data_IF_317511493838
#
_entry.id   IF_317511493838
#
_cell.length_a   1.000
_cell.length_b   1.000
_cell.length_c   1.000
_cell.angle_alpha   90.00
_cell.angle_beta   90.00
_cell.angle_gamma   90.00
#
_symmetry.space_group_name_H-M   'P 1'
#
loop_
_entity.id
_entity.type
_entity.pdbx_description
1 polymer ?
#
# COMPACT_ATOMS: atom_id res chain seq x y z
N UNK A 1 -16.46 -8.79 -8.97
CA UNK A 1 -16.20 -9.81 -7.60
C UNK A 1 -16.58 -9.55 -6.32
N UNK A 2 -17.47 -9.07 -5.91
CA UNK A 2 -17.69 -9.07 -4.40
C UNK A 2 -17.51 -9.77 -3.43
N UNK A 3 -16.54 -9.76 -3.03
CA UNK A 3 -16.34 -10.50 -1.67
C UNK A 3 -17.07 -9.27 -0.67
N UNK A 4 -17.91 -10.52 0.26
CA UNK A 4 -19.13 -9.89 1.22
C UNK A 4 -19.98 -8.85 0.45
N UNK A 5 -20.21 -9.33 -0.52
CA UNK A 5 -21.36 -9.08 -1.44
C UNK A 5 -22.67 -8.95 -1.00
N UNK A 6 -22.81 -9.97 0.36
CA UNK A 6 -24.35 -10.12 1.09
C UNK A 6 -24.42 -8.90 1.93
N UNK A 7 -23.03 -8.87 2.72
CA UNK A 7 -22.98 -8.22 4.14
C UNK A 7 -22.50 -6.56 3.93
N UNK A 8 -22.42 -5.94 2.76
CA UNK A 8 -22.13 -4.52 2.56
C UNK A 8 -23.40 -4.51 1.32
N UNK A 9 -23.93 -3.42 1.80
CA UNK A 9 -25.30 -2.44 1.30
C UNK A 9 -24.86 -1.93 -0.04
N UNK A 10 -23.95 -2.90 -0.82
CA UNK A 10 -23.57 -2.12 -1.97
C UNK A 10 -24.95 -1.71 -3.04
N UNK A 11 -25.84 -1.97 -3.16
CA UNK A 11 -27.02 -1.61 -3.94
C UNK A 11 -27.66 -1.01 -3.42
N UNK A 12 -27.92 -0.68 -2.55
CA UNK A 12 -28.49 0.41 -1.29
C UNK A 12 -27.26 1.91 -1.97
N UNK A 13 -25.85 1.84 -1.86
CA UNK A 13 -24.60 2.73 -1.88
C UNK A 13 -25.05 3.04 -3.59
N UNK A 14 -25.20 2.02 -4.73
CA UNK A 14 -25.19 2.07 -5.85
C UNK A 14 -26.51 3.21 -6.26
N UNK A 15 -27.69 3.08 -5.13
CA UNK A 15 -28.70 3.64 -5.67
C UNK A 15 -28.40 5.21 -5.39
N UNK A 16 -27.73 5.65 -4.40
CA UNK A 16 -27.11 6.75 -4.35
C UNK A 16 -26.81 8.03 -5.45
N UNK A 17 -25.93 6.85 -6.59
CA UNK A 17 -25.36 8.11 -7.36
C UNK A 17 -26.39 7.34 -9.25
N UNK A 18 -26.34 8.17 -9.79
CA UNK A 18 -26.52 7.70 -11.24
C UNK A 18 -25.13 8.23 -12.27
N UNK A 19 -25.14 7.19 -13.53
CA UNK A 19 -24.27 7.96 -14.26
C UNK A 19 -24.62 8.94 -15.02
N UNK A 20 -23.77 9.93 -15.42
CA UNK A 20 -24.30 10.90 -16.30
C UNK A 20 -23.08 11.40 -17.06
N UNK A 21 -23.02 11.84 -18.44
CA UNK A 21 -22.11 12.82 -18.72
C UNK A 21 -21.57 14.05 -18.39
N UNK A 22 -20.20 13.89 -18.34
CA UNK A 22 -20.01 15.39 -17.70
C UNK A 22 -20.04 16.40 -18.74
N UNK A 23 -19.73 17.62 -18.48
CA UNK A 23 -19.62 18.69 -19.47
C UNK A 23 -18.83 18.50 -20.39
N UNK A 24 -19.19 19.46 -21.59
CA UNK A 24 -18.09 19.16 -22.83
C UNK A 24 -16.43 19.80 -22.48
N UNK A 25 -15.87 20.22 -21.34
CA UNK A 25 -14.62 20.43 -21.14
C UNK A 25 -14.17 19.42 -20.53
N UNK A 26 -15.28 18.57 -19.90
CA UNK A 26 -14.81 17.25 -19.28
C UNK A 26 -15.05 15.80 -20.43
N UNK A 27 -14.82 16.43 -22.17
CA UNK A 27 -14.50 15.50 -23.15
C UNK A 27 -16.16 14.79 -23.50
N UNK A 28 -17.32 15.12 -22.66
CA UNK A 28 -18.50 14.00 -22.18
C UNK A 28 -18.05 12.50 -21.87
N UNK A 29 -17.59 12.40 -21.11
CA UNK A 29 -17.36 11.29 -20.11
C UNK A 29 -18.34 11.12 -19.39
N UNK A 30 -18.43 9.71 -18.93
CA UNK A 30 -19.48 9.39 -18.25
C UNK A 30 -18.78 9.46 -16.63
N UNK A 31 -19.46 9.50 -15.76
CA UNK A 31 -19.23 10.01 -14.18
C UNK A 31 -20.40 9.95 -13.08
N UNK A 32 -19.73 9.29 -12.16
CA UNK A 32 -20.64 8.96 -11.03
C UNK A 32 -21.18 10.46 -10.59
N UNK A 33 -22.71 10.81 -10.48
CA UNK A 33 -23.55 12.18 -9.91
C UNK A 33 -24.22 11.56 -9.14
N UNK A 34 -24.11 12.44 -7.49
CA UNK A 34 -24.85 11.91 -6.25
C UNK A 34 -26.25 12.14 -6.94
N UNK A 35 -27.45 11.25 -6.74
CA UNK A 35 -28.44 11.80 -6.76
C UNK A 35 -29.46 12.54 -5.49
N UNK A 36 -29.77 13.74 -5.85
CA UNK A 36 -30.64 14.40 -5.05
C UNK A 36 -32.02 13.38 -4.44
N UNK A 37 -31.72 12.46 -3.46
CA UNK A 37 -33.02 11.75 -2.38
C UNK A 37 -32.57 12.21 -1.64
N UNK A 38 -34.11 12.49 -0.61
CA UNK A 38 -34.52 12.76 0.56
C UNK A 38 -33.65 11.53 1.83
N UNK A 39 -33.19 10.18 1.01
CA UNK A 39 -32.41 9.10 1.42
C UNK A 39 -31.14 8.94 1.48
N UNK A 40 -30.74 9.65 0.35
CA UNK A 40 -29.18 9.38 -0.11
C UNK A 40 -28.37 9.19 1.11
N UNK A 41 -28.78 10.14 1.81
CA UNK A 41 -27.78 10.83 3.00
C UNK A 41 -27.66 10.16 4.14
N UNK A 42 -28.82 8.99 4.25
CA UNK A 42 -29.63 8.24 5.26
C UNK A 42 -28.89 6.61 4.76
N UNK A 43 -28.44 6.26 3.66
CA UNK A 43 -27.88 5.62 2.42
C UNK A 43 -26.72 5.56 2.43
N UNK A 44 -26.27 6.19 2.80
CA UNK A 44 -24.65 6.78 2.34
C UNK A 44 -24.11 6.46 3.95
N UNK A 45 -24.84 6.82 4.95
CA UNK A 45 -23.92 7.01 6.35
C UNK A 45 -24.38 5.27 6.69
N UNK A 46 -25.48 4.84 6.51
CA UNK A 46 -25.69 3.39 6.73
C UNK A 46 -24.69 1.92 5.88
N UNK A 47 -24.28 2.71 4.52
CA UNK A 47 -23.03 2.13 4.14
C UNK A 47 -21.99 1.92 4.53
N UNK A 48 -21.68 3.09 4.98
CA UNK A 48 -20.03 3.72 5.76
C UNK A 48 -20.06 2.90 6.86
N UNK A 49 -21.32 3.04 7.78
CA UNK A 49 -21.25 2.20 9.08
C UNK A 49 -21.14 1.00 8.98
N UNK A 50 -22.24 0.02 8.34
CA UNK A 50 -21.98 -1.58 8.15
C UNK A 50 -20.71 -1.44 7.04
N UNK A 51 -20.09 -1.29 6.49
CA UNK A 51 -18.76 -1.28 5.81
C UNK A 51 -17.76 -1.27 6.79
N UNK A 52 -17.42 -0.42 7.67
CA UNK A 52 -16.44 0.16 8.92
C UNK A 52 -16.32 -1.31 10.12
N UNK A 53 -17.48 -1.32 10.32
CA UNK A 53 -17.87 -2.58 11.03
C UNK A 53 -17.03 -4.41 10.23
N UNK A 54 -17.85 -4.25 9.17
CA UNK A 54 -17.22 -5.13 8.27
C UNK A 54 -15.68 -5.51 8.34
N UNK A 55 -14.81 -4.44 7.87
CA UNK A 55 -13.48 -4.36 7.76
C UNK A 55 -12.89 -4.66 9.20
N UNK A 56 -13.74 -3.98 10.26
CA UNK A 56 -12.68 -3.99 12.07
C UNK A 56 -13.02 -5.68 12.17
N UNK A 57 -14.47 -5.96 11.82
CA UNK A 57 -14.40 -7.89 11.99
C UNK A 57 -13.69 -8.72 11.79
N UNK A 58 -13.36 -8.25 10.11
CA UNK A 58 -12.26 -9.36 9.44
C UNK A 58 -11.10 -8.93 9.77
N UNK A 59 -10.58 -7.65 10.26
CA UNK A 59 -9.03 -7.14 10.90
C UNK A 59 -9.16 -8.42 11.98
N UNK A 60 -10.34 -8.29 13.00
CA UNK A 60 -10.21 -8.85 14.23
C UNK A 60 -10.13 -10.51 13.58
N UNK A 61 -11.00 -11.08 13.14
CA UNK A 61 -10.81 -12.25 12.61
C UNK A 61 -9.30 -13.08 12.07
N UNK A 62 -8.61 -11.87 11.27
CA UNK A 62 -7.36 -12.14 10.77
C UNK A 62 -6.27 -11.79 11.95
N UNK A 63 -6.42 -11.27 12.85
CA UNK A 63 -5.52 -10.98 13.79
C UNK A 63 -5.31 -12.15 14.73
N UNK A 64 -6.64 -13.06 15.09
CA UNK A 64 -6.63 -14.05 15.87
C UNK A 64 -5.37 -15.27 15.14
N UNK A 65 -5.50 -15.46 13.76
CA UNK A 65 -4.27 -16.51 13.27
C UNK A 65 -3.05 -16.20 14.11
N UNK A 66 -2.67 -15.16 14.41
CA UNK A 66 -1.41 -14.63 15.23
C UNK A 66 -1.51 -14.76 16.97
N UNK A 67 -0.39 -15.06 17.73
CA UNK A 67 -0.29 -15.25 18.83
C UNK A 67 -1.00 -13.60 19.47
N UNK A 68 -2.04 -13.71 20.82
CA UNK A 68 -2.53 -12.23 21.42
C UNK A 68 -1.57 -11.47 21.84
N UNK A 69 -0.78 -11.97 22.18
CA UNK A 69 0.53 -11.40 22.89
C UNK A 69 1.67 -11.98 22.02
N UNK A 70 2.65 -11.32 21.43
CA UNK A 70 4.34 -11.77 21.62
C UNK A 70 5.64 -11.53 22.47
N UNK A 71 5.84 -12.09 22.72
CA UNK A 71 7.33 -11.50 23.48
C UNK A 71 8.16 -10.59 22.57
N UNK A 72 8.81 -9.95 23.21
CA UNK A 72 9.70 -8.65 23.12
C UNK A 72 11.24 -9.53 22.22
N UNK A 73 11.28 -9.36 20.84
CA UNK A 73 12.79 -10.05 20.26
C UNK A 73 13.50 -9.63 21.03
N UNK A 74 14.75 -10.23 20.80
CA UNK A 74 15.86 -9.65 21.51
C UNK A 74 16.36 -8.99 20.09
N UNK A 75 17.46 -7.45 20.32
CA UNK A 75 17.73 -7.17 19.06
C UNK A 75 18.66 -7.78 18.26
N UNK A 76 19.47 -8.68 18.66
CA UNK A 76 19.83 -9.63 17.55
C UNK A 76 19.12 -11.03 16.65
N UNK A 77 17.96 -11.01 17.09
CA UNK A 77 16.75 -12.11 16.88
C UNK A 77 16.57 -11.56 15.10
N UNK A 78 16.11 -12.85 14.11
CA UNK A 78 15.99 -12.74 12.72
C UNK A 78 14.44 -12.92 13.16
N UNK A 79 14.35 -11.48 12.81
CA UNK A 79 12.78 -11.74 12.41
C UNK A 79 11.83 -11.87 11.44
N UNK A 80 12.86 -11.68 10.22
CA UNK A 80 12.22 -12.02 8.62
C UNK A 80 12.82 -13.33 8.78
N UNK A 81 12.29 -14.69 8.73
CA UNK A 81 12.99 -15.89 8.17
C UNK A 81 12.92 -16.29 7.02
N UNK A 82 13.61 -16.80 6.58
CA UNK A 82 15.12 -17.44 5.25
C UNK A 82 13.47 -17.63 3.96
N UNK A 83 12.41 -17.76 4.62
CA UNK A 83 10.69 -18.49 4.00
C UNK A 83 10.29 -16.76 4.14
N UNK A 84 10.16 -16.14 4.36
CA UNK A 84 9.73 -14.75 4.51
C UNK A 84 10.89 -13.79 3.23
N UNK A 85 11.75 -14.10 4.02
CA UNK A 85 12.50 -13.07 2.56
C UNK A 85 12.65 -13.67 1.43
N UNK A 86 12.70 -15.30 1.32
CA UNK A 86 12.50 -15.33 -0.33
C UNK A 86 11.27 -14.95 -0.78
N UNK A 87 10.01 -15.12 -0.46
CA UNK A 87 8.77 -14.82 -0.37
C UNK A 87 8.75 -13.03 -1.15
N UNK A 88 9.36 -12.09 0.19
CA UNK A 88 9.65 -10.58 -0.62
C UNK A 88 10.26 -10.21 -1.35
N UNK A 89 11.25 -11.47 -1.79
CA UNK A 89 12.38 -11.27 -2.54
C UNK A 89 12.10 -9.80 -3.89
N UNK A 90 11.51 -10.79 -4.85
CA UNK A 90 10.93 -9.72 -5.99
C UNK A 90 11.09 -8.40 -5.72
N UNK A 91 9.99 -8.23 -4.76
CA UNK A 91 9.14 -6.75 -4.67
C UNK A 91 10.21 -5.83 -3.91
N UNK A 92 11.34 -6.37 -2.78
CA UNK A 92 12.26 -5.69 -2.05
C UNK A 92 13.42 -5.21 -3.86
N UNK A 93 13.34 -6.50 -4.62
CA UNK A 93 14.46 -6.04 -5.58
C UNK A 93 13.52 -5.17 -6.30
N UNK A 94 12.43 -4.92 -6.90
CA UNK A 94 11.65 -3.67 -7.51
C UNK A 94 11.91 -2.19 -7.10
N UNK A 95 11.87 -2.38 -5.80
CA UNK A 95 12.17 -1.15 -5.52
C UNK A 95 13.90 -0.77 -4.91
N UNK A 96 14.30 -1.82 -4.26
CA UNK A 96 15.68 -1.27 -3.99
C UNK A 96 16.57 -1.41 -5.16
N UNK A 97 16.32 -1.80 -6.08
CA UNK A 97 17.39 -1.72 -7.00
C UNK A 97 18.29 -0.56 -7.92
N UNK A 98 17.58 0.56 -7.40
CA UNK A 98 17.54 2.06 -7.90
C UNK A 98 18.57 2.43 -6.53
N UNK A 99 18.83 2.22 -5.61
CA UNK A 99 18.84 2.71 -4.20
C UNK A 99 20.74 2.65 -4.34
N UNK A 100 21.06 1.95 -4.85
CA UNK A 100 22.95 1.26 -5.36
C UNK A 100 23.36 1.71 -6.56
N UNK A 101 22.78 2.77 -7.75
CA UNK A 101 23.66 2.74 -8.58
C UNK A 101 24.60 3.60 -8.58
N UNK A 102 25.73 3.30 -8.34
CA UNK A 102 26.92 4.27 -7.86
C UNK A 102 27.03 5.35 -8.79
N UNK A 103 26.77 6.36 -8.47
CA UNK A 103 27.28 8.06 -9.30
C UNK A 103 28.31 8.09 -9.89
N UNK A 104 29.48 7.92 -9.05
CA UNK A 104 30.80 7.50 -9.29
C UNK A 104 31.94 6.33 -10.24
N UNK A 105 32.52 6.57 -11.12
CA UNK A 105 32.83 5.75 -11.64
C UNK A 105 34.30 4.43 -10.37
N UNK A 106 34.24 5.28 -9.87
CA UNK A 106 35.39 4.43 -8.66
C UNK A 106 34.67 3.84 -7.49
N UNK A 107 33.62 3.93 -7.36
CA UNK A 107 32.17 2.95 -6.86
C UNK A 107 32.26 1.79 -7.15
N UNK A 108 32.48 1.95 -8.50
CA UNK A 108 31.95 0.57 -9.74
C UNK A 108 32.79 -0.69 -9.54
N UNK A 109 33.93 -0.68 -9.00
CA UNK A 109 34.80 -1.58 -8.79
C UNK A 109 34.51 -2.36 -6.99
N UNK A 110 33.42 -1.37 -6.16
CA UNK A 110 33.32 -1.97 -5.12
C UNK A 110 31.75 -2.27 -5.21
N UNK A 111 31.35 -1.78 -6.14
CA UNK A 111 29.83 -2.46 -6.37
C UNK A 111 29.20 -3.82 -6.93
N UNK A 112 28.81 -4.48 -5.66
CA UNK A 112 28.22 -5.70 -6.26
C UNK A 112 26.69 -5.62 -6.67
N UNK A 113 26.37 -5.61 -7.78
CA UNK A 113 25.26 -6.31 -8.05
C UNK A 113 24.35 -6.60 -7.12
N UNK A 114 23.26 -6.67 -6.45
CA UNK A 114 22.41 -7.32 -6.27
C UNK A 114 22.38 -8.64 -6.65
N UNK A 115 22.48 -9.65 -6.09
CA UNK A 115 22.38 -11.06 -6.01
C UNK A 115 21.02 -10.92 -6.06
N UNK A 116 20.16 -11.21 -7.72
CA UNK A 116 18.93 -11.74 -7.36
C UNK A 116 18.73 -13.29 -7.54
N UNK A 117 17.48 -13.29 -6.64
CA UNK A 117 17.32 -14.74 -5.99
C UNK A 117 17.65 -15.85 -4.79
N UNK A 118 19.16 -14.70 -4.08
CA UNK A 118 19.34 -15.71 -2.91
C UNK A 118 19.21 -14.86 -1.86
N UNK A 119 19.33 -15.25 -0.38
CA UNK A 119 19.03 -14.72 0.37
C UNK A 119 20.48 -14.11 0.76
N UNK A 120 20.93 -13.32 1.66
CA UNK A 120 22.01 -12.65 2.47
C UNK A 120 22.79 -13.45 2.50
N UNK A 121 24.19 -13.96 2.11
CA UNK A 121 25.31 -14.60 2.58
C UNK A 121 25.83 -14.41 3.88
N UNK A 122 25.96 -12.91 4.26
CA UNK A 122 26.81 -12.00 4.40
C UNK A 122 26.07 -11.82 6.32
N UNK A 123 26.29 -12.49 6.84
CA UNK A 123 26.00 -12.72 8.32
C UNK A 123 26.55 -11.41 9.04
N UNK A 124 27.97 -11.10 8.64
CA UNK A 124 28.96 -10.02 9.60
C UNK A 124 28.03 -8.67 9.50
N UNK A 125 28.18 -7.74 10.56
CA UNK A 125 27.17 -6.16 10.20
C UNK A 125 27.78 -5.21 9.37
N UNK A 126 27.72 -5.59 8.16
CA UNK A 126 28.37 -4.95 7.26
C UNK A 126 27.21 -4.49 6.30
N UNK A 127 26.72 -3.05 6.30
CA UNK A 127 25.42 -2.47 5.43
C UNK A 127 26.08 -2.46 3.96
N UNK A 128 27.27 -2.88 3.57
CA UNK A 128 28.10 -2.96 2.08
C UNK A 128 27.87 -4.19 1.55
N UNK A 129 27.12 -4.85 1.60
CA UNK A 129 27.38 -6.40 1.03
C UNK A 129 26.46 -6.40 -0.48
N UNK A 130 25.64 -5.55 -0.68
CA UNK A 130 25.06 -4.97 -1.79
C UNK A 130 23.65 -5.90 -1.78
N UNK A 131 23.71 -6.48 -1.17
CA UNK A 131 22.09 -7.82 -1.61
C UNK A 131 20.72 -6.99 -1.52
N UNK A 132 20.02 -7.88 -1.93
CA UNK A 132 18.61 -7.11 -2.40
C UNK A 132 18.16 -7.22 -0.99
N UNK A 133 18.02 -7.83 0.03
CA UNK A 133 17.63 -7.36 1.36
C UNK A 133 18.79 -7.97 2.09
N UNK A 134 19.67 -7.03 2.67
CA UNK A 134 20.90 -7.56 3.77
C UNK A 134 20.05 -8.10 5.03
N UNK A 135 21.57 -9.11 5.56
CA UNK A 135 21.27 -10.07 6.88
C UNK A 135 20.60 -9.22 8.01
N UNK A 136 21.03 -8.16 8.01
CA UNK A 136 20.99 -6.56 9.06
C UNK A 136 19.30 -6.13 8.88
N UNK A 137 18.66 -6.03 8.03
CA UNK A 137 17.94 -5.13 7.35
C UNK A 137 16.49 -6.67 7.86
N UNK A 138 17.02 -7.64 8.35
CA UNK A 138 16.15 -8.86 8.87
C UNK A 138 16.04 -8.89 10.37
N UNK A 139 16.77 -8.60 11.46
CA UNK A 139 16.86 -8.58 12.42
C UNK A 139 15.92 -6.97 13.22
N UNK A 140 16.02 -7.48 14.00
CA UNK A 140 14.98 -6.57 15.09
C UNK A 140 15.38 -5.59 15.11
N UNK A 141 16.86 -5.31 15.52
CA UNK A 141 17.60 -3.99 15.36
C UNK A 141 17.15 -3.16 14.54
N UNK A 142 16.66 -3.67 13.19
CA UNK A 142 16.75 -2.81 11.94
C UNK A 142 14.90 -2.37 12.26
N UNK A 143 13.94 -3.10 12.94
CA UNK A 143 13.12 -2.51 13.08
C UNK A 143 12.62 -1.82 14.62
N UNK A 144 13.61 -1.39 15.09
CA UNK A 144 14.05 -0.73 16.30
C UNK A 144 14.35 0.81 16.06
N UNK A 145 15.05 1.10 14.85
CA UNK A 145 14.95 2.14 13.67
C UNK A 145 14.51 3.33 14.29
N UNK A 146 14.45 4.79 14.51
CA UNK A 146 13.37 5.70 15.52
C UNK A 146 13.20 6.66 13.76
N UNK A 147 11.90 6.54 13.31
CA UNK A 147 11.44 7.96 13.11
C UNK A 147 12.15 8.73 13.68
N UNK A 148 12.74 9.91 12.80
CA UNK A 148 12.93 11.38 13.61
C UNK A 148 12.62 12.57 12.55
N UNK A 149 11.96 13.24 13.22
CA UNK A 149 11.49 14.54 12.69
C UNK A 149 12.57 15.34 11.73
N UNK A 150 12.41 15.87 10.98
CA UNK A 150 13.31 16.32 10.06
C UNK A 150 12.75 17.59 9.26
N UNK A 151 13.54 18.64 8.60
CA UNK A 151 12.96 19.68 7.93
C UNK A 151 13.46 19.13 6.61
N UNK A 152 12.84 20.38 5.69
CA UNK A 152 13.18 20.46 4.09
C UNK A 152 14.60 19.25 3.99
N UNK A 153 14.95 19.04 2.75
CA UNK A 153 15.51 18.31 2.32
C UNK A 153 16.40 17.34 3.51
N UNK A 154 16.03 17.33 4.47
CA UNK A 154 17.02 16.28 5.53
C UNK A 154 16.48 15.06 5.93
N UNK A 155 15.74 14.58 4.66
CA UNK A 155 14.67 13.33 4.97
C UNK A 155 15.61 12.38 5.13
N UNK A 156 16.54 12.44 4.08
CA UNK A 156 17.48 11.09 3.82
C UNK A 156 19.11 11.14 4.71
N UNK A 157 18.95 11.99 5.31
CA UNK A 157 20.06 12.43 6.45
C UNK A 157 19.48 11.60 7.88
N UNK A 158 18.33 12.17 8.36
CA UNK A 158 17.89 11.63 9.27
C UNK A 158 16.87 10.26 9.48
N UNK A 159 16.48 9.76 8.46
CA UNK A 159 15.54 8.82 8.33
C UNK A 159 15.78 7.50 7.14
N UNK A 160 16.99 7.40 6.52
CA UNK A 160 17.40 6.83 5.08
C UNK A 160 16.96 5.13 5.70
N UNK A 161 17.56 4.96 6.63
CA UNK A 161 17.92 3.07 6.99
C UNK A 161 16.50 2.94 7.87
N UNK A 162 15.88 3.51 8.64
CA UNK A 162 14.84 3.43 9.03
C UNK A 162 13.62 3.74 8.00
N UNK A 163 13.71 4.57 7.05
CA UNK A 163 12.46 4.57 6.07
C UNK A 163 13.13 2.88 4.83
N UNK A 164 14.34 2.67 4.94
CA UNK A 164 14.23 1.89 4.33
C UNK A 164 13.81 0.43 5.05
N UNK A 165 14.04 0.48 6.37
CA UNK A 165 12.99 -0.72 6.81
C UNK A 165 11.94 -0.79 7.48
N UNK A 166 11.03 0.67 6.87
CA UNK A 166 9.41 0.71 5.99
C UNK A 166 8.91 0.03 5.07
N UNK A 167 9.86 0.21 3.71
CA UNK A 167 10.13 -0.29 2.84
C UNK A 167 10.01 -1.37 2.93
N UNK A 168 10.45 -2.22 3.67
CA UNK A 168 10.56 -3.73 4.12
C UNK A 168 9.20 -3.99 4.78
N UNK A 169 8.38 -3.40 5.46
CA UNK A 169 7.50 -3.68 6.77
C UNK A 169 6.54 -3.55 5.83
N UNK A 170 6.11 -2.38 4.55
CA UNK A 170 5.00 -2.63 3.57
C UNK A 170 5.43 -3.76 2.78
N UNK A 171 6.02 -4.12 2.42
CA UNK A 171 6.55 -5.08 1.22
C UNK A 171 6.23 -6.54 2.32
N UNK A 172 6.27 -6.94 3.62
CA UNK A 172 5.89 -8.29 4.34
C UNK A 172 4.54 -7.76 4.27
N UNK A 173 3.65 -6.53 4.43
CA UNK A 173 2.27 -6.65 4.68
C UNK A 173 1.32 -6.74 3.14
N UNK A 174 2.12 -6.58 2.24
CA UNK A 174 1.52 -7.06 0.72
C UNK A 174 1.66 -8.51 0.29
N UNK A 175 2.93 -9.31 1.35
CA UNK A 175 2.74 -10.31 1.05
C UNK A 175 2.21 -11.42 2.22
N UNK A 176 1.60 -10.64 3.03
CA UNK A 176 0.56 -11.54 3.93
C UNK A 176 1.65 -12.19 5.72
N UNK A 177 2.99 -11.20 5.67
CA UNK A 177 3.61 -12.27 6.25
C UNK A 177 3.42 -10.69 7.46
N UNK A 178 2.84 -11.02 8.35
CA UNK A 178 2.85 -10.16 9.45
C UNK A 178 3.11 -10.52 10.77
N UNK A 179 4.10 -12.04 10.90
CA UNK A 179 4.18 -12.54 12.02
C UNK A 179 5.45 -11.28 11.98
N UNK A 180 6.51 -11.22 11.60
CA UNK A 180 7.65 -9.77 11.52
C UNK A 180 7.01 -9.19 12.20
N UNK A 181 6.02 -8.23 11.33
CA UNK A 181 5.44 -6.79 12.24
C UNK A 181 5.10 -6.66 13.41
N UNK A 182 4.25 -7.46 14.06
CA UNK A 182 3.59 -7.87 15.11
C UNK A 182 4.26 -8.40 16.40
N UNK A 183 5.38 -9.26 15.62
CA UNK A 183 6.73 -9.08 16.76
C UNK A 183 7.21 -7.52 17.12
N UNK A 184 7.88 -7.58 15.94
CA UNK A 184 8.34 -6.11 15.77
C UNK A 184 7.60 -4.81 16.90
N UNK A 185 6.60 -4.93 16.74
CA UNK A 185 5.46 -4.41 17.65
C UNK A 185 5.11 -4.30 19.01
N UNK A 186 5.76 -5.53 19.69
CA UNK A 186 5.68 -5.83 20.72
C UNK A 186 6.66 -5.23 21.63
N UNK A 187 8.02 -4.59 20.75
CA UNK A 187 8.67 -3.68 21.81
C UNK A 187 8.69 -2.13 21.39
N UNK A 188 7.97 -1.22 22.64
CA UNK A 188 7.34 -0.52 23.10
C UNK A 188 7.96 0.74 22.13
N UNK A 189 9.22 0.60 22.39
CA UNK A 189 10.02 1.53 21.11
C UNK A 189 9.47 1.59 20.18
N UNK A 190 9.10 0.69 19.13
CA UNK A 190 8.57 0.52 17.69
C UNK A 190 8.11 2.25 17.09
N UNK A 191 8.43 2.45 16.40
CA UNK A 191 8.08 3.33 15.88
C UNK A 191 6.81 3.31 14.32
N UNK A 192 6.62 2.20 13.61
CA UNK A 192 5.77 1.71 12.87
C UNK A 192 4.52 2.32 13.16
N UNK A 193 3.93 2.53 13.92
CA UNK A 193 2.43 3.65 14.23
C UNK A 193 2.88 4.87 13.82
N UNK A 194 3.87 5.86 14.27
CA UNK A 194 4.37 6.99 13.57
C UNK A 194 4.52 7.32 12.12
N UNK A 195 4.98 5.85 11.47
CA UNK A 195 5.05 5.62 9.84
C UNK A 195 3.39 5.97 9.70
N UNK A 196 2.35 5.47 10.27
CA UNK A 196 1.18 5.21 9.16
C UNK A 196 0.85 6.35 8.19
N UNK A 197 0.96 7.82 8.53
CA UNK A 197 0.82 9.18 7.59
C UNK A 197 2.61 9.93 7.55
N UNK A 198 3.47 9.78 6.60
CA UNK A 198 4.67 10.25 6.58
C UNK A 198 5.03 11.09 5.37
N UNK A 199 5.48 12.18 5.36
CA UNK A 199 6.27 12.98 4.76
C UNK A 199 7.52 13.37 4.47
N UNK A 200 8.09 13.67 3.48
CA UNK A 200 9.34 13.84 3.17
C UNK A 200 9.51 15.45 3.63
N UNK A 201 9.08 16.26 3.64
CA UNK A 201 8.83 18.01 4.74
C UNK A 201 7.88 18.13 4.72
N UNK A 202 7.56 19.03 5.94
CA UNK A 202 5.96 19.73 6.11
C UNK A 202 5.61 20.46 4.72
N UNK A 203 6.07 21.02 3.99
CA UNK A 203 5.98 21.28 1.91
C UNK A 203 5.03 20.36 1.11
N UNK A 204 5.70 18.90 1.82
CA UNK A 204 5.19 18.08 0.62
C UNK A 204 3.90 17.39 0.89
N UNK A 205 3.68 16.14 0.20
CA UNK A 205 2.35 15.13 0.74
C UNK A 205 2.59 14.15 1.21
N UNK A 206 1.77 13.83 2.49
CA UNK A 206 1.92 12.46 2.77
C UNK A 206 2.12 11.53 2.07
N UNK A 207 3.17 11.11 1.15
CA UNK A 207 3.46 9.92 0.43
C UNK A 207 4.19 8.29 0.80
N UNK A 208 4.80 8.59 1.87
CA UNK A 208 5.92 7.93 2.57
C UNK A 208 5.03 6.98 3.65
N UNK A 209 3.93 7.04 4.30
CA UNK A 209 3.40 6.25 4.94
C UNK A 209 2.92 4.80 4.86
N UNK A 210 2.94 4.17 5.75
CA UNK A 210 2.06 2.79 5.45
C UNK A 210 1.02 2.74 4.68
N UNK A 211 0.48 3.43 5.58
CA UNK A 211 -1.57 3.62 5.60
C UNK A 211 -1.47 4.01 4.09
N UNK A 212 -0.63 3.96 3.37
CA UNK A 212 -0.95 4.59 1.72
C UNK A 212 -1.69 2.93 1.32
N UNK A 213 -0.99 1.69 1.96
CA UNK A 213 -1.69 0.29 1.49
C UNK A 213 -2.81 0.32 1.52
N UNK A 214 -3.44 0.56 2.76
CA UNK A 214 -5.28 0.75 3.00
C UNK A 214 -5.73 1.18 2.20
N UNK A 215 -5.73 2.84 1.78
CA UNK A 215 -6.23 4.38 1.46
C UNK A 215 -6.21 3.26 -0.20
N UNK A 216 -5.20 2.96 -0.67
CA UNK A 216 -4.91 2.37 -2.26
C UNK A 216 -6.02 1.22 -2.49
N UNK A 217 -6.20 -0.16 -1.39
CA UNK A 217 -6.80 -0.81 -1.00
C UNK A 217 -8.18 -1.02 -1.19
N UNK A 218 -9.07 0.28 -0.15
CA UNK A 218 -9.77 0.47 0.27
C UNK A 218 -10.64 1.39 -1.15
N UNK A 219 -9.60 2.34 -2.00
CA UNK A 219 -9.90 3.22 -2.62
C UNK A 219 -10.63 1.92 -3.85
N UNK A 220 -9.86 1.33 -4.65
CA UNK A 220 -9.91 0.30 -5.73
C UNK A 220 -11.09 -0.82 -5.41
N UNK A 221 -10.96 -1.07 -4.23
CA UNK A 221 -11.96 -2.45 -3.69
C UNK A 221 -13.54 -1.48 -4.07
N UNK A 222 -13.62 0.00 -3.35
CA UNK A 222 -15.07 0.43 -3.34
C UNK A 222 -15.31 0.66 -4.67
N UNK A 223 -13.98 1.58 -5.44
CA UNK A 223 -14.32 2.14 -6.96
C UNK A 223 -15.23 0.88 -7.81
N UNK A 224 -14.17 -0.45 -7.72
CA UNK A 224 -14.72 -1.90 -8.30
C UNK A 224 -15.97 -2.27 -8.13
N UNK A 225 -16.12 -2.38 -6.91
CA UNK A 225 -17.95 -3.02 -6.17
C UNK A 225 -18.86 -1.92 -7.11
N UNK A 226 -18.48 -0.82 -6.55
CA UNK A 226 -19.57 0.43 -6.99
C UNK A 226 -19.81 0.15 -7.86
N UNK A 227 -18.79 0.11 -9.01
CA UNK A 227 -18.99 0.36 -10.61
C UNK A 227 -19.86 -1.03 -11.03
N UNK A 228 -19.53 -2.53 -10.84
CA UNK A 228 -20.02 -3.34 -10.68
C UNK A 228 -22.04 -3.17 -11.19
N UNK A 229 -22.58 -2.06 -9.79
CA UNK A 229 -23.83 -2.26 -10.47
C UNK A 229 -24.54 -0.89 -11.31
N UNK A 230 -23.14 -0.60 -12.40
CA UNK A 230 -23.24 0.36 -13.77
C UNK A 230 -22.73 -0.35 -14.87
N UNK A 231 -22.44 -1.54 -14.80
CA UNK A 231 -21.76 -2.40 -15.82
C UNK A 231 -22.67 -2.77 -16.92
N UNK A 232 -24.25 -2.35 -16.67
CA UNK A 232 -25.22 -2.79 -17.63
C UNK A 232 -26.13 -1.31 -18.00
N UNK A 233 -25.39 -0.50 -17.97
CA UNK A 233 -26.59 1.08 -17.76
C UNK A 233 -26.04 1.20 -19.47
N UNK A 234 -27.40 1.30 -20.01
CA UNK A 234 -27.62 1.73 -21.52
C UNK A 234 -27.77 3.81 -21.14
N UNK A 235 -26.77 3.88 -22.24
CA UNK A 235 -27.11 5.23 -22.38
C UNK A 235 -28.69 5.67 -22.96
N UNK A 236 -28.95 7.42 -23.33
CA UNK A 236 -30.22 7.46 -23.48
C UNK A 236 -30.64 7.35 -24.79
N UNK A 237 -29.57 6.83 -25.58
CA UNK A 237 -29.33 6.28 -26.67
C UNK A 237 -29.33 4.65 -27.26
N UNK A 238 -29.72 3.58 -25.81
CA UNK A 238 -29.65 2.16 -26.27
C UNK A 238 -28.33 2.17 -26.32
N UNK A 239 -27.11 2.69 -26.45
CA UNK A 239 -26.06 2.37 -26.85
C UNK A 239 -25.06 1.74 -25.60
N UNK A 240 -25.01 0.98 -25.36
CA UNK A 240 -24.10 0.09 -23.88
C UNK A 240 -23.13 0.86 -23.58
N UNK A 241 -22.80 1.42 -21.96
CA UNK A 241 -22.02 1.95 -21.40
C UNK A 241 -21.02 0.96 -21.18
N UNK A 242 -20.17 0.03 -22.29
CA UNK A 242 -19.98 -1.60 -22.68
C UNK A 242 -18.82 -1.43 -21.40
N UNK A 243 -17.96 -0.16 -21.43
CA UNK A 243 -16.46 -0.25 -20.78
C UNK A 243 -16.39 0.53 -19.79
N UNK A 244 -16.44 0.38 -18.60
CA UNK A 244 -16.37 0.87 -17.33
C UNK A 244 -15.02 1.48 -17.20
N UNK A 245 -13.92 1.33 -17.69
CA UNK A 245 -12.77 2.35 -17.81
C UNK A 245 -12.69 3.34 -18.34
N UNK A 246 -13.63 3.59 -19.13
CA UNK A 246 -14.23 5.04 -19.99
C UNK A 246 -14.79 6.09 -18.58
N UNK A 247 -14.94 5.17 -17.30
CA UNK A 247 -16.07 5.93 -16.46
C UNK A 247 -14.63 6.97 -15.88
N UNK A 248 -14.84 8.11 -15.65
CA UNK A 248 -13.95 9.10 -14.67
C UNK A 248 -13.71 8.83 -13.56
N UNK A 249 -14.84 8.40 -12.32
CA UNK A 249 -14.44 7.99 -11.14
C UNK A 249 -13.10 6.80 -11.37
N UNK A 250 -13.42 5.77 -12.28
CA UNK A 250 -12.63 4.74 -12.12
C UNK A 250 -11.11 4.81 -12.91
N UNK A 251 -10.86 5.67 -13.81
CA UNK A 251 -9.60 6.89 -14.28
C UNK A 251 -9.34 7.46 -12.85
N UNK A 252 -9.86 8.02 -12.17
CA UNK A 252 -9.54 8.70 -11.28
C UNK A 252 -8.42 7.80 -10.23
N UNK A 253 -9.40 6.95 -10.06
CA UNK A 253 -9.27 5.32 -8.75
C UNK A 253 -7.76 4.75 -9.50
N UNK A 254 -7.76 4.47 -10.69
CA UNK A 254 -6.62 3.60 -10.60
C UNK A 254 -5.46 4.68 -11.17
N UNK A 255 -5.38 6.28 -11.77
CA UNK A 255 -4.49 6.65 -11.29
C UNK A 255 -3.86 7.12 -9.65
N UNK A 256 -4.70 7.51 -9.56
CA UNK A 256 -4.43 7.74 -7.44
C UNK A 256 -3.66 6.16 -6.65
N UNK A 257 -3.82 5.18 -7.33
CA UNK A 257 -3.57 4.19 -7.03
C UNK A 257 -2.48 3.31 -7.76
N UNK A 258 -2.07 3.43 -8.87
CA UNK A 258 -0.76 2.90 -9.90
C UNK A 258 0.12 4.38 -9.76
N UNK A 259 0.10 5.43 -9.10
CA UNK A 259 1.31 6.45 -9.32
C UNK A 259 2.27 5.73 -9.32
N UNK A 260 3.40 6.31 -9.72
CA UNK A 260 4.96 6.43 -9.50
C UNK A 260 6.09 7.15 -9.82
N UNK A 261 6.85 7.03 -9.49
CA UNK A 261 8.00 8.04 -9.34
C UNK A 261 7.98 9.01 -8.61
N UNK A 262 7.60 8.52 -6.99
CA UNK A 262 7.53 8.91 -5.92
C UNK A 262 8.74 8.25 -5.05
N UNK A 263 9.58 8.43 -3.80
CA UNK A 263 10.38 8.28 -2.76
C UNK A 263 9.17 6.80 -2.71
N UNK A 264 8.42 6.70 -2.19
CA UNK A 264 7.86 5.23 -2.25
C UNK A 264 6.49 4.52 -2.87
N UNK A 265 6.89 4.11 -3.62
CA UNK A 265 5.65 3.12 -4.69
C UNK A 265 4.94 1.79 -4.64
N UNK A 266 5.58 1.08 -3.28
CA UNK A 266 5.33 0.03 -2.84
C UNK A 266 3.95 -0.45 -3.00
N UNK A 267 2.82 1.44 -2.27
CA UNK A 267 1.78 0.28 -2.09
C UNK A 267 1.08 0.72 -3.45
N UNK A 268 1.26 1.04 -4.10
CA UNK A 268 0.91 1.04 -5.73
C UNK A 268 1.45 -0.48 -6.73
N UNK A 269 2.01 -1.20 -6.04
CA UNK A 269 2.07 -2.91 -6.65
C UNK A 269 1.34 -3.92 -6.80
N UNK A 270 1.00 -3.87 -5.76
CA UNK A 270 -0.38 -4.68 -6.31
C UNK A 270 -1.78 -4.29 -7.28
N UNK A 271 -1.74 -2.96 -7.51
CA UNK A 271 -2.55 -2.64 -8.06
C UNK A 271 -2.41 -2.21 -9.59
N UNK A 272 -0.65 -1.97 -9.67
CA UNK A 272 0.04 -2.60 -11.09
C UNK A 272 -0.15 -3.52 -11.79
N UNK A 273 -0.20 -4.69 -10.96
CA UNK A 273 -0.28 -5.74 -11.35
C UNK A 273 -1.06 -6.09 -11.45
N UNK A 274 -1.77 -6.07 -11.22
CA UNK A 274 -3.69 -6.61 -11.15
C UNK A 274 -4.10 -6.14 -12.27
N UNK A 275 -3.75 -4.33 -13.03
CA UNK A 275 -4.17 -3.78 -13.96
C UNK A 275 -3.18 -3.68 -15.12
N UNK A 276 -2.06 -4.63 -15.16
CA UNK A 276 -1.16 -4.39 -16.24
C UNK A 276 -0.49 -3.57 -16.42
N UNK A 277 0.08 -2.78 -15.68
CA UNK A 277 0.69 -1.05 -15.46
C UNK A 277 2.80 -1.65 -15.45
#
# INVERSE_FOLDING_TARGET
MAHNSDRIPWEALASVFELRRTNPCQHGAYNLHTRIQPDSKTKLANFVQVFMQSVAQDAAQQRKRYPERCEVPDENEVLISDEAATKIESTVWRWNHEAYQPDDEDDLDIFKQPTARKLCPHIEESDKCGCVLPFIERKMSAFQRQQVPNGCYGFDTCNLESFRNLEVVKTLMLHGEMDPILRSCAYRGSHLAKWWEHQECQCMPASLGWGKICQNAVKMYMMLNLLHYFSETWDDNASPIDDYRKIKAYQQAVRLSTESGHKSDIATYPHRDLLGI
#
